data_IF_527464180163
#
_entry.id   IF_527464180163
#
_cell.length_a   1.000
_cell.length_b   1.000
_cell.length_c   1.000
_cell.angle_alpha   90.00
_cell.angle_beta   90.00
_cell.angle_gamma   90.00
#
_symmetry.space_group_name_H-M   'P 1'
#
loop_
_entity.id
_entity.type
_entity.pdbx_description
1 polymer ?
#
# COMPACT_ATOMS: atom_id res chain seq x y z
N UNK A 1 7.43 -8.89 8.02
CA UNK A 1 8.07 -7.88 7.43
C UNK A 1 7.47 -7.90 6.31
N UNK A 2 6.64 -6.63 5.61
CA UNK A 2 5.49 -6.55 4.68
C UNK A 2 6.35 -5.63 3.36
N UNK A 3 5.66 -6.14 2.29
CA UNK A 3 5.94 -5.28 1.37
C UNK A 3 4.68 -4.86 0.91
N UNK A 4 4.14 -3.84 0.68
CA UNK A 4 2.89 -3.42 0.28
C UNK A 4 3.26 -2.53 -1.44
N UNK A 5 2.56 -3.55 -2.37
CA UNK A 5 3.29 -3.29 -3.81
C UNK A 5 2.12 -2.93 -4.80
N UNK A 6 1.06 -3.35 -4.75
CA UNK A 6 -0.10 -3.41 -5.59
C UNK A 6 -0.93 -2.36 -5.23
N UNK A 7 -0.53 -1.10 -5.73
CA UNK A 7 -1.56 0.31 -5.49
C UNK A 7 -2.27 0.31 -6.09
N UNK A 8 -3.82 0.53 -5.99
CA UNK A 8 -4.84 0.60 -6.78
C UNK A 8 -5.20 1.97 -7.00
N UNK A 9 -4.78 2.51 -6.15
CA UNK A 9 -5.34 4.22 -6.73
C UNK A 9 -4.77 4.76 -7.59
N UNK A 10 -3.42 4.33 -8.19
CA UNK A 10 -3.22 4.84 -9.30
C UNK A 10 -3.14 4.08 -10.18
N UNK A 11 -4.20 3.15 -10.48
CA UNK A 11 -4.88 2.49 -11.58
C UNK A 11 -6.32 2.99 -11.62
N UNK A 12 -6.51 3.81 -10.85
CA UNK A 12 -8.34 4.47 -11.12
C UNK A 12 -7.63 5.34 -12.19
N UNK A 13 -9.35 6.04 -13.24
CA UNK A 13 -9.38 6.64 -13.71
C UNK A 13 -9.89 7.99 -12.28
N UNK A 14 -9.16 9.59 -12.64
CA UNK A 14 -9.25 11.02 -12.17
C UNK A 14 -10.68 10.89 -11.91
N UNK A 15 -11.31 10.41 -12.42
CA UNK A 15 -12.66 11.07 -12.23
C UNK A 15 -13.24 10.26 -11.19
N UNK A 16 -12.67 8.89 -10.78
CA UNK A 16 -12.88 8.22 -10.09
C UNK A 16 -13.01 8.49 -8.35
N UNK A 17 -11.88 9.41 -8.61
CA UNK A 17 -11.54 9.99 -6.95
C UNK A 17 -12.31 11.82 -7.12
N UNK A 18 -13.03 12.13 -5.81
CA UNK A 18 -13.89 13.16 -5.60
C UNK A 18 -13.56 13.60 -4.42
N UNK A 19 -13.13 14.96 -3.82
CA UNK A 19 -13.28 16.17 -3.25
C UNK A 19 -13.88 17.28 -3.22
N UNK A 20 -14.97 17.51 -2.18
CA UNK A 20 -15.51 19.04 -2.44
C UNK A 20 -15.40 20.05 -1.91
N UNK A 21 -14.00 20.07 -1.27
CA UNK A 21 -13.47 20.81 -0.30
C UNK A 21 -11.45 20.85 -0.81
N UNK A 22 -11.55 20.46 -1.83
CA UNK A 22 -10.43 20.67 -3.11
C UNK A 22 -10.01 21.71 -3.65
N UNK A 23 -8.71 22.16 -3.47
CA UNK A 23 -8.18 23.63 -4.56
C UNK A 23 -8.02 23.33 -5.63
N UNK A 24 -9.01 23.92 -6.66
CA UNK A 24 -9.04 23.79 -7.87
C UNK A 24 -7.40 23.42 -8.93
N UNK A 25 -6.38 24.45 -8.16
CA UNK A 25 -5.31 24.60 -8.21
C UNK A 25 -4.03 23.29 -7.87
N UNK A 26 -4.88 22.75 -6.64
CA UNK A 26 -3.78 21.39 -6.41
C UNK A 26 -5.21 20.57 -6.52
N UNK A 27 -5.40 19.64 -7.46
CA UNK A 27 -6.79 18.39 -7.61
C UNK A 27 -6.38 17.17 -6.59
N UNK A 28 -7.42 16.98 -6.68
CA UNK A 28 -7.54 15.77 -5.93
C UNK A 28 -6.81 14.37 -7.03
N UNK A 29 -6.74 14.07 -8.27
CA UNK A 29 -5.95 13.57 -8.63
C UNK A 29 -4.44 13.89 -8.57
N UNK A 30 -4.04 14.17 -7.96
CA UNK A 30 -2.27 14.74 -7.86
C UNK A 30 -2.06 13.26 -6.64
N UNK A 31 -2.85 12.98 -5.89
CA UNK A 31 -2.62 12.07 -4.83
C UNK A 31 -2.39 10.55 -5.31
N UNK A 32 -2.46 10.35 -6.97
CA UNK A 32 -2.16 9.11 -7.33
C UNK A 32 -0.85 9.11 -8.30
N UNK A 33 -0.49 10.53 -8.06
CA UNK A 33 0.48 10.42 -8.81
C UNK A 33 2.05 9.96 -7.86
N UNK A 34 2.92 9.33 -8.12
CA UNK A 34 4.21 8.65 -7.58
C UNK A 34 4.86 9.82 -7.01
N UNK A 35 5.08 10.89 -7.59
CA UNK A 35 6.11 11.74 -6.59
C UNK A 35 4.79 12.48 -5.54
N UNK A 36 5.61 12.12 -4.55
CA UNK A 36 5.00 13.23 -3.18
C UNK A 36 4.81 14.39 -3.27
N UNK A 37 5.82 15.30 -4.00
CA UNK A 37 5.75 16.81 -4.01
C UNK A 37 4.57 17.17 -4.96
N UNK A 38 4.02 16.43 -5.70
CA UNK A 38 2.60 16.61 -5.85
C UNK A 38 1.82 16.19 -5.32
N UNK A 39 1.12 17.44 -4.63
CA UNK A 39 -0.16 17.34 -3.44
C UNK A 39 -0.83 17.73 -4.00
N UNK A 40 -2.11 17.41 -3.14
CA UNK A 40 -3.38 17.94 -3.27
C UNK A 40 -3.79 18.67 -2.19
N UNK A 41 -4.46 20.05 -1.97
CA UNK A 41 -4.73 21.11 -1.07
C UNK A 41 -6.24 20.94 -0.68
N UNK A 42 -6.51 20.53 0.74
CA UNK A 42 -8.19 20.74 0.60
C UNK A 42 -8.44 21.25 2.31
N UNK A 43 -9.36 21.39 2.06
CA UNK A 43 -10.04 22.31 3.77
C UNK A 43 -9.79 21.41 4.91
N UNK A 44 -9.58 21.88 6.34
CA UNK A 44 -8.87 21.54 7.13
C UNK A 44 -9.59 20.08 8.03
N UNK A 45 -11.28 19.79 7.26
CA UNK A 45 -11.89 18.80 7.33
C UNK A 45 -12.33 18.48 5.75
N UNK A 46 -12.40 17.52 5.16
CA UNK A 46 -12.11 16.52 4.25
C UNK A 46 -12.77 15.14 3.94
N UNK A 47 -13.66 15.25 3.03
CA UNK A 47 -13.50 13.78 2.39
C UNK A 47 -13.26 13.57 1.17
N UNK A 48 -12.68 12.43 1.30
CA UNK A 48 -12.07 11.79 -0.43
C UNK A 48 -13.02 10.86 -0.63
N UNK A 49 -14.33 10.58 -1.82
CA UNK A 49 -14.94 9.15 -1.76
C UNK A 49 -13.89 9.10 -3.35
N UNK A 50 -13.71 7.55 -3.23
CA UNK A 50 -12.97 6.84 -4.17
C UNK A 50 -14.02 5.68 -4.86
N UNK A 51 -14.74 5.68 -6.00
CA UNK A 51 -15.12 4.30 -6.29
C UNK A 51 -14.66 3.47 -7.14
N UNK A 52 -14.91 2.34 -7.07
CA UNK A 52 -14.14 1.36 -7.71
C UNK A 52 -15.08 0.26 -8.41
N UNK A 53 -16.24 1.23 -9.06
CA UNK A 53 -17.05 -0.07 -9.84
C UNK A 53 -16.69 -0.51 -11.40
N UNK A 54 -15.79 0.04 -11.84
CA UNK A 54 -14.93 -0.83 -12.56
C UNK A 54 -13.96 -1.85 -12.71
N UNK A 55 -13.66 -1.91 -11.19
CA UNK A 55 -12.24 -2.51 -11.12
C UNK A 55 -12.33 -3.78 -9.73
N UNK A 56 -11.94 -5.12 -9.75
CA UNK A 56 -12.10 -5.64 -8.93
C UNK A 56 -10.82 -5.91 -8.19
N UNK A 57 -10.93 -5.82 -6.55
CA UNK A 57 -9.41 -5.66 -6.31
C UNK A 57 -9.70 -5.83 -4.37
N UNK A 58 -8.48 -6.34 -3.85
CA UNK A 58 -7.87 -6.69 -2.54
C UNK A 58 -7.67 -5.59 -1.56
N UNK A 59 -8.04 -5.15 -1.15
CA UNK A 59 -7.50 -4.35 0.12
C UNK A 59 -7.16 -4.59 1.25
N UNK A 60 -5.69 -4.76 1.85
CA UNK A 60 -5.25 -5.00 3.10
C UNK A 60 -4.30 -4.01 3.43
N UNK A 61 -3.88 -3.20 2.60
CA UNK A 61 -3.42 -1.87 3.24
C UNK A 61 -3.75 -0.59 2.70
N UNK A 62 -3.74 0.45 3.88
CA UNK A 62 -4.18 1.73 3.30
C UNK A 62 -2.89 2.69 3.85
N UNK A 63 -2.19 3.74 3.05
CA UNK A 63 -1.78 4.61 3.55
C UNK A 63 -1.66 5.88 2.69
N UNK A 64 -1.44 7.05 3.98
CA UNK A 64 -1.16 8.61 3.34
C UNK A 64 0.23 9.09 3.55
N UNK A 65 0.67 9.37 2.22
CA UNK A 65 2.10 9.76 2.30
C UNK A 65 2.27 11.20 1.75
N UNK A 66 3.43 11.33 2.39
CA UNK A 66 3.74 13.29 2.23
C UNK A 66 2.55 14.29 2.35
N UNK A 67 2.45 13.70 3.87
CA UNK A 67 0.94 14.64 4.16
C UNK A 67 1.65 15.89 5.12
N UNK A 68 1.17 16.83 5.50
CA UNK A 68 1.06 17.94 6.19
C UNK A 68 0.31 17.70 7.96
N UNK A 69 -0.40 16.54 7.82
CA UNK A 69 -1.57 16.04 9.09
C UNK A 69 -0.75 16.78 10.61
N UNK A 70 -1.45 17.11 11.59
CA UNK A 70 -0.97 17.51 12.84
C UNK A 70 -1.13 15.75 13.73
N UNK A 71 -0.18 15.50 14.95
CA UNK A 71 -1.13 14.53 15.70
C UNK A 71 -1.87 14.28 16.09
N UNK A 72 -2.97 15.38 16.12
CA UNK A 72 -4.12 15.64 16.57
C UNK A 72 -5.35 15.03 15.54
N UNK A 73 -4.84 14.96 14.55
CA UNK A 73 -5.37 14.86 13.01
C UNK A 73 -6.27 13.97 13.61
N UNK A 74 -7.46 13.67 13.16
CA UNK A 74 -8.43 12.11 12.90
C UNK A 74 -8.93 11.61 11.65
N UNK A 75 -8.47 10.57 11.20
CA UNK A 75 -8.31 9.93 9.88
C UNK A 75 -8.86 9.01 9.86
N UNK A 76 -10.53 8.37 9.57
CA UNK A 76 -10.85 7.11 9.01
C UNK A 76 -11.17 6.94 7.63
N UNK A 77 -11.09 5.51 7.80
CA UNK A 77 -11.66 4.78 6.22
C UNK A 77 -12.61 4.33 5.97
N UNK A 78 -13.62 3.97 5.97
CA UNK A 78 -14.82 3.27 5.29
C UNK A 78 -15.10 3.27 4.09
N UNK A 79 -15.63 1.44 3.96
CA UNK A 79 -15.97 1.40 3.42
C UNK A 79 -17.61 0.79 2.92
N UNK A 80 -18.29 0.92 1.76
CA UNK A 80 -19.61 0.67 1.50
C UNK A 80 -19.73 0.16 0.06
N UNK A 81 -20.97 -0.67 -0.25
CA UNK A 81 -21.89 -0.81 -0.87
C UNK A 81 -22.36 0.34 -2.31
N UNK A 82 -22.96 1.44 -1.45
CA UNK A 82 -23.65 2.15 -2.18
C UNK A 82 -22.61 3.78 -1.40
N UNK A 83 -22.58 4.99 -2.22
CA UNK A 83 -22.44 6.17 -2.04
C UNK A 83 -23.18 6.65 -0.78
N UNK A 84 -23.15 5.97 0.16
CA UNK A 84 -24.21 6.72 1.50
C UNK A 84 -23.49 6.67 2.77
N UNK A 85 -22.92 7.52 3.49
CA UNK A 85 -21.70 7.32 5.04
C UNK A 85 -22.96 7.46 5.65
N UNK A 86 -24.39 7.35 6.52
CA UNK A 86 -24.96 7.48 7.16
C UNK A 86 -24.59 5.92 8.22
N UNK A 87 -24.04 4.57 7.50
CA UNK A 87 -23.94 3.45 8.44
C UNK A 87 -23.17 2.62 7.48
N UNK A 88 -22.11 3.18 7.16
CA UNK A 88 -21.11 2.48 6.32
C UNK A 88 -21.10 0.89 7.07
N UNK A 89 -20.63 -0.09 6.43
CA UNK A 89 -20.17 -1.60 6.94
C UNK A 89 -19.15 -1.48 7.79
N UNK A 90 -18.14 -1.22 7.20
CA UNK A 90 -16.48 -1.04 7.61
C UNK A 90 -16.27 0.07 7.90
N UNK A 91 -15.75 0.62 8.92
CA UNK A 91 -14.86 1.80 9.17
C UNK A 91 -13.71 1.32 9.91
N UNK A 92 -12.43 1.99 9.29
CA UNK A 92 -11.16 1.90 10.23
C UNK A 92 -10.68 3.48 10.13
N UNK A 93 -9.92 3.46 11.98
CA UNK A 93 -9.35 4.68 12.23
C UNK A 93 -8.02 4.09 11.75
N UNK A 94 -6.87 5.28 11.27
CA UNK A 94 -5.52 5.31 10.95
C UNK A 94 -5.10 6.07 12.03
N UNK A 95 -3.98 5.26 12.75
CA UNK A 95 -3.26 6.27 14.12
C UNK A 95 -2.27 7.48 13.01
N UNK A 96 -1.77 8.58 13.50
CA UNK A 96 -1.08 9.41 12.96
C UNK A 96 0.14 8.76 13.13
N UNK A 97 1.21 9.04 12.44
CA UNK A 97 2.69 8.67 12.39
C UNK A 97 3.17 9.81 11.65
N UNK A 98 4.32 10.26 11.77
CA UNK A 98 5.10 11.43 11.22
C UNK A 98 5.73 10.82 10.04
N UNK A 99 5.25 11.53 8.79
CA UNK A 99 5.34 10.90 7.66
C UNK A 99 4.68 9.65 6.70
N UNK A 100 4.51 8.71 7.25
CA UNK A 100 3.64 7.95 6.64
C UNK A 100 2.59 7.40 7.82
N UNK A 101 0.96 7.45 7.32
CA UNK A 101 0.37 7.13 7.91
C UNK A 101 0.06 5.63 7.46
N UNK A 102 0.21 4.59 7.69
CA UNK A 102 0.22 3.01 7.44
C UNK A 102 -0.71 2.65 8.44
N UNK A 103 -1.91 1.46 7.81
CA UNK A 103 -2.56 0.59 8.30
C UNK A 103 -2.52 -0.59 7.59
N UNK A 104 -2.54 -1.52 8.15
CA UNK A 104 -2.54 -3.18 8.12
C UNK A 104 -4.00 -3.89 8.13
N UNK A 105 -4.80 -4.02 7.52
CA UNK A 105 -5.92 -4.65 7.75
C UNK A 105 -5.73 -5.84 8.36
N UNK A 106 -6.55 -6.09 9.59
CA UNK A 106 -6.62 -7.57 9.74
C UNK A 106 -7.00 -8.78 8.96
N UNK A 107 -8.00 -8.03 8.42
CA UNK A 107 -9.15 -8.71 7.74
C UNK A 107 -9.19 -7.58 6.34
N UNK A 108 -8.87 -8.35 5.11
CA UNK A 108 -8.70 -7.91 3.60
C UNK A 108 -10.07 -7.16 3.30
N UNK A 109 -10.36 -6.00 2.87
CA UNK A 109 -11.59 -5.70 2.31
C UNK A 109 -11.45 -5.38 0.88
N UNK A 110 -12.64 -6.43 0.07
CA UNK A 110 -12.64 -6.63 -1.33
C UNK A 110 -13.40 -5.30 -2.22
N UNK A 111 -13.51 -5.01 -2.66
CA UNK A 111 -13.76 -3.54 -3.58
C UNK A 111 -14.19 -3.60 -4.93
N UNK A 112 -14.99 -3.42 -5.47
CA UNK A 112 -15.20 -3.20 -6.64
C UNK A 112 -16.54 -3.80 -7.45
N UNK A 113 -16.83 -4.19 -8.40
CA UNK A 113 -18.52 -4.92 -8.63
C UNK A 113 -18.76 -6.46 -8.11
N UNK A 114 -19.85 -6.70 -7.13
CA UNK A 114 -19.92 -8.06 -7.03
C UNK A 114 -20.01 -8.74 -8.11
N UNK A 115 -19.42 -10.20 -8.25
CA UNK A 115 -19.11 -10.96 -8.92
C UNK A 115 -19.70 -12.53 -8.09
N UNK A 116 -20.42 -13.40 -9.41
CA UNK A 116 -20.51 -14.45 -9.00
C UNK A 116 -19.83 -15.68 -9.21
N UNK A 117 -18.89 -16.08 -7.62
CA UNK A 117 -17.87 -16.97 -8.17
C UNK A 117 -18.15 -17.95 -7.78
N UNK A 118 -17.17 -19.51 -8.10
CA UNK A 118 -17.28 -20.89 -7.15
C UNK A 118 -16.50 -20.70 -5.91
N UNK A 119 -17.08 -21.29 -4.75
CA UNK A 119 -16.79 -21.24 -3.87
C UNK A 119 -15.56 -22.08 -3.53
N UNK A 120 -15.00 -23.30 -4.14
CA UNK A 120 -13.50 -23.31 -4.54
C UNK A 120 -12.39 -22.13 -4.50
N UNK A 121 -12.47 -21.62 -5.39
CA UNK A 121 -11.40 -20.45 -5.96
C UNK A 121 -11.89 -18.89 -4.36
N UNK A 122 -12.60 -19.20 -3.43
CA UNK A 122 -12.75 -18.07 -3.20
C UNK A 122 -11.33 -18.43 -2.34
N UNK A 123 -10.29 -17.88 -2.22
CA UNK A 123 -9.44 -17.43 -1.56
C UNK A 123 -9.44 -16.78 -0.15
N UNK A 124 -8.88 -17.50 0.92
CA UNK A 124 -9.47 -17.34 2.36
C UNK A 124 -8.99 -15.64 2.75
N UNK A 125 -10.23 -15.70 3.08
CA UNK A 125 -10.53 -13.77 3.54
C UNK A 125 -12.10 -13.96 4.20
N UNK A 126 -12.27 -13.53 5.30
CA UNK A 126 -13.43 -13.11 5.91
C UNK A 126 -14.62 -12.50 4.67
N UNK A 127 -14.94 -13.27 3.83
CA UNK A 127 -16.01 -12.72 3.26
C UNK A 127 -17.49 -13.52 3.43
N UNK A 128 -18.46 -12.58 3.60
CA UNK A 128 -20.08 -12.92 3.81
C UNK A 128 -20.45 -13.78 2.54
N UNK A 129 -20.36 -15.41 2.65
CA UNK A 129 -20.39 -16.00 1.88
C UNK A 129 -22.12 -16.06 2.05
N UNK A 130 -22.78 -15.41 1.03
CA UNK A 130 -24.43 -15.79 0.28
C UNK A 130 -23.94 -16.73 -0.55
N UNK A 131 -24.14 -17.98 -0.06
CA UNK A 131 -24.64 -19.17 -0.87
C UNK A 131 -26.05 -18.95 -2.22
N UNK A 132 -26.05 -18.69 -3.25
CA UNK A 132 -26.71 -18.57 -3.89
C UNK A 132 -28.09 -20.02 -3.54
N UNK A 133 -29.37 -19.71 -3.31
CA UNK A 133 -30.45 -21.13 -3.59
C UNK A 133 -30.98 -20.75 -4.71
N UNK A 134 -31.60 -21.44 -5.09
CA UNK A 134 -33.17 -21.67 -6.23
C UNK A 134 -34.06 -21.00 -5.50
N UNK A 135 -35.03 -20.73 -6.05
CA UNK A 135 -36.85 -20.46 -5.61
C UNK A 135 -37.28 -21.05 -4.21
N UNK A 136 -36.70 -22.83 -5.01
CA UNK A 136 -37.26 -23.57 -3.91
C UNK A 136 -35.80 -23.91 -2.67
N UNK A 137 -35.83 -23.10 -2.55
CA UNK A 137 -34.11 -23.30 -1.18
C UNK A 137 -33.13 -24.25 -1.65
N UNK A 138 -33.11 -24.87 -2.47
CA UNK A 138 -31.61 -25.60 -3.21
C UNK A 138 -30.44 -24.88 -3.56
N UNK A 139 -29.67 -25.43 -2.95
CA UNK A 139 -28.42 -24.48 -3.29
C UNK A 139 -27.52 -24.70 -4.75
N UNK A 140 -27.74 -23.79 -5.84
CA UNK A 140 -26.81 -23.71 -6.98
C UNK A 140 -25.54 -23.71 -6.44
N UNK A 141 -25.21 -24.96 -7.37
CA UNK A 141 -24.19 -25.72 -7.57
C UNK A 141 -23.37 -25.71 -8.95
N UNK A 142 -22.14 -25.80 -9.30
CA UNK A 142 -21.80 -25.82 -10.69
C UNK A 142 -21.67 -27.50 -10.93
N UNK A 143 -21.59 -28.23 -12.37
CA UNK A 143 -21.50 -28.93 -13.14
C UNK A 143 -20.36 -29.57 -12.04
N UNK A 144 -19.22 -29.63 -11.64
CA UNK A 144 -18.82 -30.26 -10.70
C UNK A 144 -18.85 -30.11 -9.42
N UNK A 145 -20.03 -29.77 -9.33
CA UNK A 145 -20.62 -30.25 -8.02
C UNK A 145 -20.04 -28.88 -6.73
N UNK A 146 -19.59 -27.93 -7.03
CA UNK A 146 -19.37 -26.92 -6.40
C UNK A 146 -20.29 -25.62 -5.63
N UNK A 147 -20.51 -24.85 -4.46
CA UNK A 147 -21.62 -24.49 -4.36
C UNK A 147 -21.13 -23.02 -5.37
N UNK A 148 -22.14 -22.52 -5.95
CA UNK A 148 -21.87 -20.96 -6.58
C UNK A 148 -22.02 -19.96 -5.07
N UNK A 149 -21.56 -19.19 -4.90
CA UNK A 149 -21.54 -18.26 -4.25
C UNK A 149 -21.54 -16.95 -4.38
N UNK A 150 -22.11 -15.41 -4.20
CA UNK A 150 -21.64 -14.59 -4.40
C UNK A 150 -20.91 -13.85 -3.07
N UNK A 151 -19.82 -13.22 -3.50
CA UNK A 151 -19.21 -12.79 -2.71
C UNK A 151 -19.38 -11.45 -3.30
N UNK A 152 -19.74 -10.68 -2.31
CA UNK A 152 -20.02 -9.06 -2.28
C UNK A 152 -18.87 -7.98 -1.59
N UNK A 153 -18.78 -7.31 -2.47
CA UNK A 153 -17.45 -6.29 -3.09
C UNK A 153 -17.93 -4.82 -2.35
N UNK A 154 -17.45 -3.97 -1.85
CA UNK A 154 -17.45 -2.59 -1.65
C UNK A 154 -17.43 -1.77 -3.05
N UNK A 155 -18.21 -1.00 -3.21
CA UNK A 155 -18.02 -0.39 -4.36
C UNK A 155 -17.34 0.89 -4.18
N UNK A 156 -17.10 1.70 -2.60
CA UNK A 156 -16.71 2.68 -2.83
C UNK A 156 -15.73 2.82 -1.15
N UNK A 157 -15.32 3.98 -1.25
CA UNK A 157 -14.30 3.78 -0.15
C UNK A 157 -14.79 5.59 -0.03
N UNK A 158 -14.71 5.92 1.30
CA UNK A 158 -14.68 7.39 2.00
C UNK A 158 -13.13 7.51 2.93
N UNK A 159 -12.30 7.91 2.49
CA UNK A 159 -11.50 9.00 3.43
C UNK A 159 -11.80 10.30 4.19
N UNK A 160 -12.03 10.03 5.59
CA UNK A 160 -12.43 11.38 6.40
C UNK A 160 -11.04 11.85 6.89
N UNK A 161 -11.16 12.86 6.61
CA UNK A 161 -9.76 13.96 7.38
C UNK A 161 -10.08 14.94 8.42
N UNK A 162 -9.78 15.33 9.12
CA UNK A 162 -10.01 16.55 10.60
C UNK A 162 -8.82 16.77 11.15
N UNK A 163 -8.38 18.01 10.56
CA UNK A 163 -6.52 18.28 11.09
C UNK A 163 -6.92 19.62 11.44
N UNK A 164 -5.80 20.90 12.11
CA UNK A 164 -6.11 21.99 12.49
C UNK A 164 -6.11 23.04 11.37
N UNK A 165 -5.37 22.32 10.58
CA UNK A 165 -4.83 23.29 9.24
C UNK A 165 -5.45 23.09 7.84
N UNK A 166 -4.93 23.35 6.98
CA UNK A 166 -5.32 22.94 5.39
C UNK A 166 -4.36 22.05 5.31
N UNK A 167 -5.34 20.84 4.79
CA UNK A 167 -4.59 19.36 4.66
C UNK A 167 -4.21 19.56 3.31
N UNK A 168 -2.69 19.24 3.09
CA UNK A 168 -1.55 18.95 2.25
C UNK A 168 -1.51 16.84 1.60
N UNK A 169 -1.94 16.27 0.76
CA UNK A 169 -1.56 15.37 0.96
C UNK A 169 -1.27 14.74 -0.47
N UNK A 170 0.63 14.01 -0.46
CA UNK A 170 1.34 13.77 -1.83
C UNK A 170 0.33 12.64 -2.33
N UNK A 171 0.08 11.62 -1.62
CA UNK A 171 -0.21 10.57 -1.98
C UNK A 171 -1.16 9.72 -1.34
N UNK A 172 -2.39 8.42 -2.10
CA UNK A 172 -2.90 7.93 -0.92
C UNK A 172 -2.50 6.56 -1.89
N UNK A 173 -2.47 5.65 -0.95
CA UNK A 173 -2.22 4.07 -1.46
C UNK A 173 -3.35 3.53 -0.81
N UNK A 174 -3.78 2.48 -1.77
CA UNK A 174 -4.25 1.26 -0.92
C UNK A 174 -4.24 0.21 -1.92
N UNK A 175 -3.75 -1.38 -1.02
CA UNK A 175 -3.55 -2.43 -2.12
C UNK A 175 -3.27 -3.29 -1.43
N UNK A 176 -2.74 -4.74 -1.72
CA UNK A 176 -2.04 -5.57 -1.36
C UNK A 176 -0.85 -5.24 -0.46
N UNK A 177 -0.32 -6.26 -0.03
CA UNK A 177 0.82 -6.80 0.77
C UNK A 177 2.04 -8.29 0.70
N UNK A 178 2.85 -8.31 0.25
CA UNK A 178 3.60 -9.27 0.44
C UNK A 178 4.08 -9.40 1.89
N UNK A 179 3.51 -10.77 2.90
CA UNK A 179 4.49 -10.39 4.10
C UNK A 179 5.83 -12.06 3.72
N UNK A 180 6.66 -11.36 3.81
CA UNK A 180 7.86 -12.25 4.09
C UNK A 180 8.35 -12.38 5.20
N UNK A 181 8.56 -13.68 5.87
CA UNK A 181 8.97 -14.39 6.93
C UNK A 181 10.27 -13.79 7.83
N UNK A 182 9.93 -13.05 8.93
CA UNK A 182 11.63 -12.03 9.45
C UNK A 182 12.29 -14.03 9.58
N UNK A 183 11.86 -14.34 9.56
CA UNK A 183 12.88 -15.86 9.92
C UNK A 183 13.87 -15.86 8.87
N UNK A 184 13.30 -16.22 7.83
CA UNK A 184 14.27 -15.91 6.69
C UNK A 184 15.46 -14.88 6.27
N UNK A 185 15.36 -13.79 7.12
CA UNK A 185 16.17 -12.66 7.06
C UNK A 185 17.37 -12.79 7.50
N UNK A 186 18.68 -13.45 7.08
CA UNK A 186 19.99 -13.09 7.29
C UNK A 186 20.46 -11.45 7.29
N UNK A 187 20.59 -11.25 6.68
CA UNK A 187 20.88 -9.40 7.13
C UNK A 187 20.03 -8.32 6.92
N UNK A 188 20.38 -7.45 7.64
CA UNK A 188 19.22 -6.41 7.49
C UNK A 188 20.43 -4.56 7.43
N UNK A 189 21.13 -4.34 6.22
CA UNK A 189 21.73 -2.94 6.05
C UNK A 189 21.02 -2.06 5.66
N UNK A 190 21.29 -0.86 6.75
CA UNK A 190 20.83 0.49 5.77
C UNK A 190 21.40 1.51 6.58
N UNK A 191 22.03 1.66 4.76
CA UNK A 191 22.75 3.14 4.20
C UNK A 191 22.55 4.51 3.97
N UNK A 192 22.48 5.18 5.14
CA UNK A 192 22.09 6.75 4.54
C UNK A 192 22.74 7.30 3.77
N UNK A 193 22.35 7.68 2.90
CA UNK A 193 22.93 8.24 1.53
C UNK A 193 22.77 9.89 1.81
N UNK A 194 24.05 10.57 0.95
CA UNK A 194 23.62 11.79 0.30
C UNK A 194 23.94 12.71 -0.14
N UNK A 195 23.87 13.67 -1.13
CA UNK A 195 24.73 14.26 -2.19
C UNK A 195 24.52 15.58 -1.41
N UNK A 196 25.32 15.77 -0.36
CA UNK A 196 25.69 17.00 -0.18
C UNK A 196 26.89 17.39 -0.70
N UNK A 197 26.98 19.13 -1.94
CA UNK A 197 28.22 19.13 -2.30
C UNK A 197 29.54 20.26 -1.18
N UNK A 198 30.77 19.79 -1.35
CA UNK A 198 31.55 20.52 -0.68
C UNK A 198 32.37 21.03 -2.02
N UNK A 199 32.18 22.72 -1.93
CA UNK A 199 33.74 22.99 -2.82
C UNK A 199 34.24 23.87 -2.22
N UNK A 200 35.75 24.09 -2.38
CA UNK A 200 37.03 24.60 -1.86
C UNK A 200 37.12 25.83 -2.60
N UNK A 201 37.60 26.74 -2.47
CA UNK A 201 37.69 28.29 -2.76
C UNK A 201 39.12 28.20 -3.31
N UNK A 202 39.90 28.82 -3.98
CA UNK A 202 41.26 29.20 -4.13
C UNK A 202 41.90 29.37 -2.59
N UNK A 203 41.61 30.17 -1.67
CA UNK A 203 41.99 30.51 -0.56
C UNK A 203 41.58 29.15 0.26
N UNK A 204 40.99 28.05 0.30
CA UNK A 204 40.61 27.15 1.06
C UNK A 204 39.66 27.32 1.84
N UNK A 205 38.72 28.49 1.52
CA UNK A 205 37.18 28.38 2.21
C UNK A 205 37.04 27.36 1.71
N UNK A 206 36.03 26.50 2.60
CA UNK A 206 34.96 25.45 2.61
C UNK A 206 33.86 25.54 2.13
N UNK A 207 33.02 26.07 1.06
CA UNK A 207 31.62 26.25 0.63
C UNK A 207 30.98 24.75 0.65
N UNK A 208 29.66 24.78 1.53
CA UNK A 208 29.13 23.40 1.70
C UNK A 208 27.78 23.80 1.39
N UNK A 209 26.89 23.19 0.73
CA UNK A 209 25.62 22.87 0.90
C UNK A 209 24.81 21.73 1.08
N UNK A 210 23.88 21.57 1.81
CA UNK A 210 23.28 20.99 2.06
C UNK A 210 22.72 20.01 1.28
N UNK A 211 22.52 18.79 0.83
CA UNK A 211 21.90 17.73 -0.01
C UNK A 211 20.61 17.50 0.42
N UNK A 212 19.97 16.41 0.11
CA UNK A 212 18.72 15.48 0.24
C UNK A 212 19.35 14.17 0.78
N UNK A 213 18.90 13.97 1.89
CA UNK A 213 19.26 12.47 2.48
C UNK A 213 18.39 11.46 2.07
N UNK A 214 18.46 10.22 1.63
CA UNK A 214 17.59 9.12 1.89
C UNK A 214 18.62 7.80 2.47
N UNK A 215 17.71 7.13 2.01
CA UNK A 215 17.81 5.43 2.81
C UNK A 215 18.31 4.40 1.64
N UNK A 216 19.02 3.44 1.75
CA UNK A 216 19.16 2.77 0.90
C UNK A 216 19.08 1.16 1.67
N UNK A 217 17.92 0.11 1.82
CA UNK A 217 18.12 -1.01 2.14
C UNK A 217 18.43 -2.07 1.54
N UNK A 218 19.47 -2.98 2.08
CA UNK A 218 19.73 -4.23 1.41
C UNK A 218 18.93 -5.40 2.37
N UNK A 219 18.59 -6.00 2.08
CA UNK A 219 18.39 -7.58 2.94
C UNK A 219 18.71 -9.00 2.15
N UNK A 220 19.23 -9.95 2.96
CA UNK A 220 19.72 -11.34 2.40
C UNK A 220 18.87 -12.04 2.67
N UNK A 221 18.26 -13.00 2.17
CA UNK A 221 17.65 -14.18 2.42
C UNK A 221 18.35 -15.37 2.15
N UNK A 222 18.92 -15.99 2.95
CA UNK A 222 19.48 -17.44 2.50
C UNK A 222 19.07 -18.41 2.43
N UNK A 223 17.61 -18.60 2.69
CA UNK A 223 16.91 -19.79 2.43
C UNK A 223 15.23 -19.52 2.13
N UNK A 224 14.87 -19.73 0.99
CA UNK A 224 13.69 -19.69 0.77
C UNK A 224 12.81 -20.66 0.12
N UNK A 225 11.42 -20.73 0.33
CA UNK A 225 10.66 -21.66 -0.77
C UNK A 225 9.99 -21.47 -2.05
N UNK A 226 10.15 -22.60 -2.59
CA UNK A 226 9.38 -22.04 -4.17
C UNK A 226 8.24 -20.87 -4.24
N UNK A 227 7.74 -21.34 -2.89
CA UNK A 227 5.94 -20.75 -3.07
C UNK A 227 6.49 -18.98 -2.98
N UNK A 228 7.63 -19.01 -1.98
CA UNK A 228 7.78 -17.18 -1.69
C UNK A 228 8.42 -16.72 -2.70
N UNK A 229 9.62 -17.48 -3.55
CA UNK A 229 10.36 -17.34 -4.70
C UNK A 229 9.08 -16.45 -5.61
N UNK A 230 8.24 -17.47 -5.85
CA UNK A 230 7.12 -16.98 -7.23
C UNK A 230 6.41 -16.09 -6.76
N UNK A 231 5.92 -15.75 -5.65
CA UNK A 231 5.30 -14.73 -4.85
C UNK A 231 6.22 -13.64 -5.03
N UNK A 232 7.10 -13.25 -4.89
CA UNK A 232 8.28 -12.26 -5.10
C UNK A 232 8.66 -12.10 -6.72
N UNK A 233 8.74 -13.15 -7.46
CA UNK A 233 8.91 -12.71 -8.67
C UNK A 233 7.71 -12.21 -9.32
N UNK A 234 6.43 -12.83 -9.12
CA UNK A 234 5.39 -11.99 -9.78
C UNK A 234 5.36 -10.21 -9.14
N UNK A 235 5.59 -10.22 -7.56
CA UNK A 235 5.30 -8.82 -7.25
C UNK A 235 6.62 -7.86 -7.69
N UNK A 236 7.89 -8.79 -8.29
CA UNK A 236 8.73 -8.07 -8.69
C UNK A 236 8.38 -7.47 -11.09
N UNK A 237 8.09 -9.18 -11.03
CA UNK A 237 7.32 -8.65 -12.49
C UNK A 237 5.96 -7.64 -12.60
N UNK A 238 5.30 -7.23 -11.51
CA UNK A 238 4.22 -5.84 -11.47
C UNK A 238 4.85 -4.74 -11.22
N UNK A 239 5.74 -4.94 -10.22
CA UNK A 239 6.42 -3.05 -10.07
C UNK A 239 8.13 -2.88 -10.85
N UNK A 240 8.78 -3.74 -11.60
CA UNK A 240 9.59 -3.84 -11.72
C UNK A 240 10.61 -2.47 -10.88
N UNK A 241 11.51 -1.50 -11.17
CA UNK A 241 11.92 -1.27 -10.86
C UNK A 241 11.86 0.90 -10.69
N UNK A 242 10.35 0.86 -11.48
CA UNK A 242 9.62 2.09 -11.82
C UNK A 242 8.94 2.69 -10.65
N UNK A 243 8.25 1.82 -10.39
CA UNK A 243 7.01 1.41 -9.30
C UNK A 243 7.73 1.97 -7.74
N UNK A 244 7.08 2.43 -7.32
CA UNK A 244 7.05 2.43 -5.65
C UNK A 244 6.26 1.67 -4.59
N UNK A 245 6.63 1.11 -3.74
CA UNK A 245 6.36 0.17 -2.86
C UNK A 245 6.12 0.71 -1.11
N UNK A 246 5.66 0.13 -0.35
CA UNK A 246 5.61 0.75 0.87
C UNK A 246 6.73 -0.66 1.72
N UNK A 247 7.53 -0.51 2.34
CA UNK A 247 7.94 -1.40 2.95
C UNK A 247 7.88 -0.72 4.69
N UNK A 248 7.92 -2.77 5.38
CA UNK A 248 7.55 -1.88 6.72
C UNK A 248 8.51 -3.66 6.97
N UNK A 249 8.94 -2.58 7.83
CA UNK A 249 9.99 -3.86 8.99
C UNK A 249 9.17 -4.04 10.51
N UNK A 250 8.33 -5.24 10.85
CA UNK A 250 7.60 -5.63 12.32
C UNK A 250 8.77 -6.13 13.65
N UNK A 251 10.12 -6.13 13.21
CA UNK A 251 10.81 -7.12 13.52
C UNK A 251 11.00 -6.31 15.24
N UNK A 252 9.58 -6.28 15.67
CA UNK A 252 9.54 -5.55 17.28
C UNK A 252 10.58 -6.89 18.29
N UNK A 253 11.16 -7.90 17.93
CA UNK A 253 12.09 -9.23 18.77
C UNK A 253 13.07 -8.75 18.75
N UNK A 254 13.64 -8.18 18.25
CA UNK A 254 15.32 -7.67 17.95
C UNK A 254 15.74 -6.25 18.66
N UNK A 255 14.61 -5.52 18.88
CA UNK A 255 14.54 -3.96 19.64
C UNK A 255 15.67 -2.58 18.61
N UNK A 256 15.18 -3.33 16.71
CA UNK A 256 16.09 -2.62 15.86
C UNK A 256 14.33 -1.47 15.55
N UNK A 257 14.75 -0.41 16.49
CA UNK A 257 13.62 0.82 15.95
C UNK A 257 14.03 1.14 14.64
N UNK A 258 14.65 0.66 13.77
CA UNK A 258 15.25 1.63 13.19
C UNK A 258 14.71 1.86 11.03
N UNK A 259 13.36 1.27 11.46
CA UNK A 259 12.51 1.22 10.08
C UNK A 259 11.51 1.16 9.80
N UNK A 260 10.91 3.05 10.52
CA UNK A 260 9.74 3.48 10.18
C UNK A 260 9.47 2.98 8.47
N UNK A 261 7.67 3.37 8.09
CA UNK A 261 7.97 2.46 7.15
C UNK A 261 7.95 3.30 6.00
N UNK A 262 8.50 3.06 5.22
CA UNK A 262 9.54 3.09 3.86
C UNK A 262 8.82 3.20 2.80
N UNK A 263 8.72 4.41 1.84
CA UNK A 263 8.13 4.83 0.62
C UNK A 263 9.35 4.75 -0.39
N UNK A 264 9.68 3.70 -1.20
CA UNK A 264 11.01 3.01 -1.91
C UNK A 264 10.35 2.47 -2.93
N UNK A 265 11.40 2.79 -3.99
CA UNK A 265 11.57 1.48 -5.36
C UNK A 265 12.75 0.19 -5.02
N UNK A 266 12.74 -0.81 -6.08
CA UNK A 266 13.46 -1.84 -5.91
C UNK A 266 14.73 -0.65 -6.67
N UNK A 267 15.79 -1.10 -5.88
CA UNK A 267 17.14 -0.91 -6.78
C UNK A 267 17.99 -1.64 -7.79
N UNK A 268 17.83 -1.75 -8.40
CA UNK A 268 18.96 -3.08 -9.40
C UNK A 268 17.60 -4.42 -9.60
N UNK A 269 18.29 -4.91 -9.72
CA UNK A 269 17.90 -6.61 -10.73
C UNK A 269 17.48 -7.61 -9.98
N UNK A 270 16.68 -8.33 -9.67
CA UNK A 270 16.04 -9.16 -8.33
C UNK A 270 17.36 -10.10 -8.99
N UNK A 271 17.90 -11.26 -8.22
CA UNK A 271 18.77 -12.10 -8.41
C UNK A 271 18.43 -13.31 -7.74
N UNK A 272 18.12 -14.60 -7.86
CA UNK A 272 17.94 -15.62 -7.22
C UNK A 272 19.31 -16.43 -7.60
N UNK A 273 19.95 -17.56 -6.27
CA UNK A 273 20.71 -18.27 -6.19
C UNK A 273 20.06 -19.80 -5.71
N UNK A 274 20.51 -20.75 -6.67
CA UNK A 274 19.90 -21.78 -6.11
C UNK A 274 20.93 -22.63 -5.61
N UNK A 275 20.57 -22.87 -4.04
CA UNK A 275 21.40 -23.94 -3.06
C UNK A 275 21.01 -25.26 -3.00
N UNK A 276 21.75 -25.97 -2.74
CA UNK A 276 21.71 -26.91 -2.21
C UNK A 276 20.18 -27.38 -1.65
N UNK A 277 19.51 -28.73 -1.75
CA UNK A 277 17.81 -29.12 -1.23
C UNK A 277 16.62 -28.54 -1.80
N UNK A 278 16.84 -27.78 -2.95
CA UNK A 278 15.68 -26.88 -3.37
C UNK A 278 15.30 -25.99 -2.64
N UNK A 279 16.13 -24.92 -2.27
CA UNK A 279 16.19 -23.72 -1.59
C UNK A 279 16.83 -22.89 -2.44
N UNK A 280 16.43 -21.42 -2.33
CA UNK A 280 16.90 -20.51 -2.92
C UNK A 280 17.43 -19.10 -1.69
N UNK A 281 18.69 -18.82 -1.99
CA UNK A 281 18.94 -17.39 -1.88
C UNK A 281 18.58 -16.38 -2.50
N UNK A 282 18.61 -15.17 -2.08
CA UNK A 282 18.00 -13.87 -2.43
C UNK A 282 18.20 -12.80 -2.07
N UNK A 283 18.80 -11.47 -2.73
CA UNK A 283 18.92 -9.95 -2.20
C UNK A 283 17.91 -9.26 -2.96
N UNK A 284 17.01 -8.29 -1.95
CA UNK A 284 16.06 -7.59 -2.17
C UNK A 284 16.87 -5.62 -1.99
N UNK A 285 17.00 -5.28 -2.82
CA UNK A 285 17.73 -3.69 -2.78
C UNK A 285 16.81 -2.81 -2.47
N UNK A 286 16.20 -1.54 -1.76
CA UNK A 286 14.95 -1.40 -2.02
C UNK A 286 15.85 0.72 -1.84
N UNK A 287 15.02 1.37 -2.39
CA UNK A 287 15.83 3.05 -2.56
C UNK A 287 14.68 3.84 -2.22
N UNK A 288 14.67 4.87 -1.18
CA UNK A 288 13.60 5.69 -0.74
C UNK A 288 13.63 6.93 -1.41
N UNK A 289 12.13 6.86 -1.87
CA UNK A 289 11.39 8.17 -2.98
C UNK A 289 11.57 8.61 -1.65
N UNK A 290 11.83 9.99 -2.19
CA UNK A 290 12.19 11.43 -1.81
C UNK A 290 10.72 12.42 -2.87
#
# INVERSE_FOLDING_TARGET
>A
MRIAYNDIISKLDSSKLTCATVNPNYPISNVQDQRLGFCSMMASTSSIIIDFTDHGYKINTIALLGHNLSPSATISVAFNYINDWTSPPVTQTLSYNNGIILKFLDTPVYVGTTEIENANELTSGVVTIDFLTTESGDFLITESGDFIVRQEKYVFAKISITNTNTIQLGRIWMGDYLQISPSSLLDFEVDVMNNDSVIYGTDRQKFASSGIQWRKIKLTFPSTDNTMITSIVNMYKEIGTYKSVIFCNFDTIRGYPLVEPLYCSFNGNLSFKHNESMKFSYELSLEEDK
#
